data_IF_682231435580
#
_entry.id   IF_682231435580
#
_cell.length_a   1.000
_cell.length_b   1.000
_cell.length_c   1.000
_cell.angle_alpha   90.00
_cell.angle_beta   90.00
_cell.angle_gamma   90.00
#
_symmetry.space_group_name_H-M   'P 1'
#
loop_
_entity.id
_entity.type
_entity.pdbx_description
1 polymer ?
#
# COMPACT_ATOMS: atom_id res chain seq x y z
N UNK A 1 -7.16 13.47 4.52
CA UNK A 1 -6.52 12.24 5.04
C UNK A 1 -7.47 10.96 4.75
N UNK A 2 -6.70 9.41 4.96
CA UNK A 2 -7.79 8.55 4.47
C UNK A 2 -8.78 8.10 5.34
N UNK A 3 -9.19 8.94 6.72
CA UNK A 3 -10.05 8.49 7.54
C UNK A 3 -11.17 9.53 6.69
N UNK A 4 -10.72 10.70 6.58
CA UNK A 4 -11.64 11.78 6.27
C UNK A 4 -12.52 12.12 4.81
N UNK A 5 -12.10 10.91 4.35
CA UNK A 5 -12.14 10.70 2.32
C UNK A 5 -13.87 10.31 2.74
N UNK A 6 -14.65 11.83 2.17
CA UNK A 6 -16.57 11.47 2.01
C UNK A 6 -16.57 10.09 1.67
N UNK A 7 -16.20 9.52 0.69
CA UNK A 7 -16.58 7.94 0.14
C UNK A 7 -16.05 6.98 1.47
N UNK A 8 -15.68 7.13 2.53
CA UNK A 8 -14.71 6.07 3.07
C UNK A 8 -13.22 5.84 2.55
N UNK A 9 -13.16 5.09 3.11
CA UNK A 9 -11.36 4.42 3.16
C UNK A 9 -11.25 3.19 1.89
N UNK A 10 -11.94 2.65 1.07
CA UNK A 10 -12.00 1.93 0.54
C UNK A 10 -12.27 2.91 -1.23
N UNK A 11 -13.02 3.72 -1.42
CA UNK A 11 -12.96 4.60 -2.10
C UNK A 11 -11.44 5.50 -2.14
N UNK A 12 -11.22 6.05 -0.82
CA UNK A 12 -9.87 6.31 -0.95
C UNK A 12 -8.82 5.67 -1.50
N UNK A 13 -8.76 4.35 -1.42
CA UNK A 13 -7.47 3.72 -1.86
C UNK A 13 -7.53 3.14 -3.26
N UNK A 14 -8.71 3.26 -3.77
CA UNK A 14 -8.98 3.09 -4.94
C UNK A 14 -8.84 4.17 -5.81
N UNK A 15 -8.74 5.53 -5.35
CA UNK A 15 -8.22 6.52 -5.50
C UNK A 15 -6.86 6.56 -5.67
N UNK A 16 -6.29 6.17 -4.43
CA UNK A 16 -4.61 6.40 -4.44
C UNK A 16 -4.22 5.77 -5.15
N UNK A 17 -4.60 4.33 -4.98
CA UNK A 17 -3.82 3.42 -5.80
C UNK A 17 -3.45 3.42 -7.67
N UNK A 18 -4.45 4.32 -7.98
CA UNK A 18 -4.60 4.98 -9.73
C UNK A 18 -3.33 5.99 -9.89
N UNK A 19 -3.17 6.66 -8.28
CA UNK A 19 -2.23 8.20 -8.55
C UNK A 19 -0.81 7.36 -8.35
N UNK A 20 -0.93 6.39 -7.37
CA UNK A 20 0.15 5.59 -7.08
C UNK A 20 0.91 4.74 -8.13
N UNK A 21 0.22 4.18 -9.34
CA UNK A 21 0.47 3.47 -10.33
C UNK A 21 1.20 4.51 -11.01
N UNK A 22 0.74 5.60 -11.42
CA UNK A 22 1.46 6.82 -11.85
C UNK A 22 2.09 7.45 -11.80
N UNK A 23 2.50 7.60 -10.34
CA UNK A 23 3.66 8.15 -9.58
C UNK A 23 4.67 7.35 -9.91
N UNK A 24 4.40 5.75 -9.56
CA UNK A 24 5.47 4.40 -9.36
C UNK A 24 5.85 4.49 -11.26
N UNK A 25 5.52 4.81 -12.13
CA UNK A 25 5.70 4.47 -13.51
C UNK A 25 6.51 5.91 -13.83
N UNK A 26 6.23 6.88 -13.44
CA UNK A 26 7.59 7.88 -13.59
C UNK A 26 8.43 7.93 -12.89
N UNK A 27 8.77 7.21 -11.95
CA UNK A 27 9.43 7.28 -10.33
C UNK A 27 10.79 6.39 -11.46
N UNK A 28 9.80 4.99 -11.69
CA UNK A 28 10.71 4.26 -12.30
C UNK A 28 11.48 4.39 -13.88
N UNK A 29 10.79 5.18 -14.46
CA UNK A 29 11.52 5.78 -15.56
C UNK A 29 13.11 6.75 -15.46
N UNK A 30 12.63 7.47 -14.35
CA UNK A 30 13.38 8.76 -13.35
C UNK A 30 14.80 7.25 -13.16
N UNK A 31 14.40 6.38 -12.49
CA UNK A 31 15.75 5.46 -11.57
C UNK A 31 16.12 4.99 -12.86
N UNK A 32 15.60 4.29 -14.12
CA UNK A 32 16.16 4.48 -14.25
C UNK A 32 17.65 4.61 -15.32
N UNK A 33 16.91 5.89 -15.39
CA UNK A 33 17.63 7.23 -16.04
C UNK A 33 18.86 7.10 -14.96
N UNK A 34 18.71 7.25 -13.93
CA UNK A 34 19.58 7.32 -12.81
C UNK A 34 20.81 6.66 -12.40
N UNK A 35 20.40 5.17 -12.68
CA UNK A 35 20.66 3.84 -12.58
C UNK A 35 21.97 4.15 -13.86
N UNK A 36 21.46 4.10 -15.29
CA UNK A 36 22.42 4.15 -15.97
C UNK A 36 23.25 4.93 -15.97
N UNK A 37 23.06 6.40 -15.54
CA UNK A 37 24.64 7.01 -15.40
C UNK A 37 25.17 6.79 -14.19
N UNK A 38 25.47 5.72 -13.29
CA UNK A 38 25.52 5.32 -12.03
C UNK A 38 25.71 6.65 -10.98
N UNK A 39 24.58 7.09 -10.91
CA UNK A 39 24.20 8.39 -9.92
C UNK A 39 23.04 7.50 -8.60
N UNK A 40 22.12 6.37 -8.83
CA UNK A 40 22.14 5.29 -8.33
C UNK A 40 22.09 3.75 -8.65
N UNK A 41 22.66 3.10 -7.23
CA UNK A 41 22.53 2.17 -7.64
C UNK A 41 20.93 0.86 -7.88
N UNK A 42 21.14 -0.18 -8.46
CA UNK A 42 19.90 -0.92 -8.44
C UNK A 42 18.79 -1.63 -7.18
N UNK A 43 19.85 -1.31 -6.14
CA UNK A 43 19.44 -1.61 -5.07
C UNK A 43 19.21 -0.87 -3.99
N UNK A 44 18.68 0.39 -5.29
CA UNK A 44 18.22 1.70 -3.90
C UNK A 44 17.03 2.20 -4.65
N UNK A 45 16.72 1.52 -5.85
CA UNK A 45 15.08 1.61 -6.73
C UNK A 45 14.25 1.11 -5.54
N UNK A 46 13.38 2.47 -5.54
CA UNK A 46 12.61 2.25 -4.62
C UNK A 46 11.45 2.00 -5.26
N UNK A 47 10.60 2.04 -6.55
CA UNK A 47 9.39 1.73 -7.42
C UNK A 47 9.12 0.75 -7.22
N UNK A 48 9.61 -0.21 -7.26
CA UNK A 48 9.45 -1.92 -7.29
C UNK A 48 9.13 -2.14 -6.01
N UNK A 49 10.15 -1.54 -4.64
CA UNK A 49 9.70 -1.93 -3.12
C UNK A 49 8.27 -0.91 -2.51
N UNK A 50 8.23 -0.02 -3.26
CA UNK A 50 6.71 0.85 -3.24
C UNK A 50 5.56 0.53 -3.34
N UNK A 51 5.89 -0.46 -4.78
CA UNK A 51 4.67 -1.41 -5.03
C UNK A 51 4.59 -2.46 -4.49
N UNK A 52 5.35 -3.17 -4.47
CA UNK A 52 4.86 -4.55 -3.29
C UNK A 52 4.61 -3.98 -1.91
N UNK A 53 5.08 -3.03 -1.70
CA UNK A 53 4.59 -2.66 -0.48
C UNK A 53 2.93 -2.56 -0.25
N UNK A 54 2.80 -1.65 -1.25
CA UNK A 54 1.82 -1.21 -1.47
C UNK A 54 0.78 -2.99 -1.50
N UNK A 55 0.81 -3.52 -2.74
CA UNK A 55 0.04 -5.09 -2.63
C UNK A 55 0.51 -5.63 -1.57
N UNK A 56 1.44 -5.76 -1.11
CA UNK A 56 1.69 -7.09 0.15
C UNK A 56 0.87 -6.57 1.32
N UNK A 57 0.03 -5.12 1.64
CA UNK A 57 -0.24 -4.70 2.65
C UNK A 57 0.54 -3.83 4.04
N UNK A 58 1.54 -4.53 3.56
CA UNK A 58 2.56 -3.43 4.44
C UNK A 58 2.51 -2.21 4.75
N UNK A 59 2.23 -1.47 3.69
CA UNK A 59 1.75 -0.01 3.65
C UNK A 59 0.86 0.18 4.52
N UNK A 60 0.15 -0.50 4.58
CA UNK A 60 -1.26 -0.56 5.63
C UNK A 60 -1.27 -0.40 7.02
N UNK A 61 -0.08 -1.89 7.34
CA UNK A 61 0.39 -2.00 8.85
C UNK A 61 1.21 -1.10 9.46
N UNK A 62 1.77 -0.43 8.31
CA UNK A 62 2.73 0.96 8.34
C UNK A 62 2.15 2.00 8.93
N UNK A 63 1.15 2.46 8.19
CA UNK A 63 -0.01 3.24 8.46
C UNK A 63 -0.97 3.43 9.39
N UNK A 64 -1.37 2.18 9.87
CA UNK A 64 -2.02 1.54 11.05
C UNK A 64 -1.02 1.58 12.82
N UNK A 65 0.03 1.10 12.16
CA UNK A 65 1.14 1.61 13.54
C UNK A 65 1.42 3.08 13.71
N UNK A 66 1.63 3.60 12.42
CA UNK A 66 1.71 5.34 13.34
C UNK A 66 0.48 6.06 13.72
N UNK A 67 -0.74 5.55 13.12
CA UNK A 67 -2.20 6.37 13.22
C UNK A 67 -2.91 5.18 14.25
N UNK A 68 -2.11 4.90 15.21
CA UNK A 68 -2.97 4.29 15.92
C UNK A 68 -4.73 3.90 15.89
N UNK A 69 -5.52 5.47 15.96
CA UNK A 69 -6.82 5.49 15.82
C UNK A 69 -7.61 5.22 14.36
N UNK A 70 -6.44 4.64 13.51
CA UNK A 70 -7.00 4.53 11.88
C UNK A 70 -6.60 2.86 11.88
N UNK A 71 -5.94 1.97 12.68
CA UNK A 71 -5.96 0.64 12.92
C UNK A 71 -6.61 -0.05 12.44
N UNK A 72 -8.34 0.11 12.89
CA UNK A 72 -9.90 -0.34 12.67
C UNK A 72 -9.69 -0.28 11.55
N UNK A 73 -9.70 1.00 10.94
CA UNK A 73 -10.20 1.09 9.57
C UNK A 73 -9.52 0.85 8.39
N UNK A 74 -8.13 0.43 8.46
CA UNK A 74 -7.15 -0.55 7.56
C UNK A 74 -7.19 -1.85 7.78
N UNK A 75 -7.65 -1.95 8.93
CA UNK A 75 -7.71 -3.71 9.09
C UNK A 75 -8.03 -4.16 8.52
N UNK A 76 -9.29 -4.20 7.41
CA UNK A 76 -10.18 -5.07 6.19
C UNK A 76 -9.10 -5.11 5.04
N UNK A 77 -8.24 -4.09 4.91
CA UNK A 77 -6.62 -4.18 3.52
C UNK A 77 -5.65 -5.18 4.63
N UNK A 78 -5.39 -5.54 5.35
CA UNK A 78 -4.65 -5.82 6.41
C UNK A 78 -4.96 -7.70 6.46
N UNK A 79 -5.99 -7.96 6.90
CA UNK A 79 -6.74 -8.36 7.20
C UNK A 79 -7.01 -9.43 5.73
N UNK A 80 -7.98 -9.36 4.98
CA UNK A 80 -8.00 -9.42 3.50
C UNK A 80 -6.21 -10.66 3.32
N UNK A 81 -5.09 -10.12 3.46
CA UNK A 81 -4.36 -10.68 2.65
C UNK A 81 -3.51 -12.01 3.66
N UNK A 82 -3.81 -11.51 5.21
CA UNK A 82 -2.93 -12.31 6.30
C UNK A 82 -3.94 -13.11 6.12
N UNK A 83 -5.52 -13.59 6.48
CA UNK A 83 -6.73 -14.56 6.44
C UNK A 83 -6.96 -15.09 4.77
N UNK A 84 -6.57 -15.72 4.72
CA UNK A 84 -7.32 -16.67 3.96
C UNK A 84 -8.38 -17.66 4.85
N UNK A 85 -8.97 -18.29 3.97
CA UNK A 85 -10.40 -18.21 4.59
C UNK A 85 -10.44 -19.29 6.47
N UNK A 86 -10.65 -18.47 7.16
CA UNK A 86 -10.63 -18.64 8.54
C UNK A 86 -11.78 -19.63 8.60
N UNK A 87 -12.13 -21.06 8.38
CA UNK A 87 -13.15 -21.86 8.89
C UNK A 87 -13.74 -21.70 10.49
N UNK A 88 -13.43 -21.05 11.04
CA UNK A 88 -13.82 -20.92 12.77
C UNK A 88 -14.66 -19.79 12.90
N UNK A 89 -15.09 -19.00 12.24
CA UNK A 89 -16.13 -17.72 12.84
C UNK A 89 -17.25 -17.76 11.84
N UNK A 90 -18.04 -19.04 11.27
CA UNK A 90 -19.44 -19.57 11.34
C UNK A 90 -20.23 -20.01 12.06
N UNK A 91 -19.66 -20.31 13.36
CA UNK A 91 -20.78 -20.66 14.44
C UNK A 91 -20.93 -19.40 15.36
N UNK A 92 -20.57 -17.93 15.59
CA UNK A 92 -20.92 -17.38 16.45
C UNK A 92 -21.73 -15.66 15.80
N UNK A 93 -22.64 -15.54 14.91
CA UNK A 93 -23.55 -14.48 15.05
C UNK A 93 -24.90 -15.32 14.63
#
# INVERSE_FOLDING_TARGET
MPKEWPRGIADWTRTYQRRLEALLRVLESREDVAIASGALGEEQRLSGRMQESWGQAAFWADYGARKGWAFYAVWPMIDRKFSGDIPALNGYI
#
